data_IF_108632197600
#
_entry.id   IF_108632197600
#
_cell.length_a   1.000
_cell.length_b   1.000
_cell.length_c   1.000
_cell.angle_alpha   90.00
_cell.angle_beta   90.00
_cell.angle_gamma   90.00
#
_symmetry.space_group_name_H-M   'P 1'
#
loop_
_entity.id
_entity.type
_entity.pdbx_description
1 polymer ?
#
# COMPACT_ATOMS: atom_id res chain seq x y z
N UNK A 1 -24.32 15.43 -12.96
CA UNK A 1 -23.87 13.86 -12.25
C UNK A 1 -24.00 14.42 -10.54
N UNK A 2 -22.37 15.25 -9.70
CA UNK A 2 -22.46 14.94 -8.64
C UNK A 2 -23.46 15.53 -7.71
N UNK A 3 -23.83 16.79 -8.31
CA UNK A 3 -24.93 17.97 -7.72
C UNK A 3 -26.32 16.77 -7.65
N UNK A 4 -27.07 16.58 -8.76
CA UNK A 4 -27.82 15.92 -9.11
C UNK A 4 -27.82 15.17 -8.25
N UNK A 5 -26.62 14.18 -7.99
CA UNK A 5 -27.32 12.72 -7.21
C UNK A 5 -26.78 12.84 -6.27
N UNK A 6 -26.41 14.62 -5.40
CA UNK A 6 -26.48 14.64 -3.67
C UNK A 6 -27.87 15.17 -3.67
N UNK A 7 -28.51 15.96 -4.27
CA UNK A 7 -29.60 16.39 -4.26
C UNK A 7 -30.80 15.47 -3.83
N UNK A 8 -30.84 14.25 -4.71
CA UNK A 8 -31.77 13.28 -4.87
C UNK A 8 -31.94 12.38 -3.55
N UNK A 9 -33.53 12.83 -3.19
CA UNK A 9 -33.54 11.84 -1.96
C UNK A 9 -33.37 10.67 -1.48
N UNK A 10 -33.50 10.10 -0.42
CA UNK A 10 -33.24 8.78 -0.05
C UNK A 10 -34.26 8.25 -0.69
N UNK A 11 -34.34 6.58 -0.76
CA UNK A 11 -35.41 5.96 -1.10
C UNK A 11 -35.39 5.04 -0.19
N UNK A 12 -36.47 4.53 0.74
CA UNK A 12 -36.44 3.77 1.81
C UNK A 12 -34.92 3.28 3.28
N UNK A 13 -34.63 4.40 3.21
CA UNK A 13 -33.25 4.61 4.00
C UNK A 13 -33.24 6.06 4.83
N UNK A 14 -33.06 5.90 5.78
CA UNK A 14 -32.87 7.70 6.28
C UNK A 14 -31.28 8.62 5.74
N UNK A 15 -30.52 8.12 4.93
CA UNK A 15 -29.47 8.64 4.16
C UNK A 15 -28.91 7.89 2.86
N UNK A 16 -28.49 9.10 2.25
CA UNK A 16 -27.89 7.91 0.81
C UNK A 16 -26.48 8.58 0.95
N UNK A 17 -25.39 7.71 0.46
CA UNK A 17 -24.36 7.58 -0.22
C UNK A 17 -24.31 8.03 -0.94
N UNK A 18 -23.36 9.03 -1.81
CA UNK A 18 -22.43 9.01 -3.24
C UNK A 18 -21.06 9.39 -2.83
N UNK A 19 -20.66 8.16 -2.97
CA UNK A 19 -19.01 8.44 -3.74
C UNK A 19 -18.38 8.62 -4.53
N UNK A 20 -17.48 9.19 -4.69
CA UNK A 20 -16.66 10.06 -5.34
C UNK A 20 -15.41 9.70 -5.56
N UNK A 21 -14.83 8.88 -6.70
CA UNK A 21 -13.34 8.46 -6.52
C UNK A 21 -12.76 8.95 -7.53
N UNK A 22 -11.37 9.20 -7.03
CA UNK A 22 -10.35 9.03 -8.40
C UNK A 22 -10.86 11.05 -9.05
N UNK A 23 -11.36 11.64 -8.00
CA UNK A 23 -11.33 13.29 -8.23
C UNK A 23 -10.32 13.77 -8.33
N UNK A 24 -10.31 14.42 -8.92
CA UNK A 24 -8.78 15.55 -9.28
C UNK A 24 -9.43 16.69 -9.55
N UNK A 25 -9.26 17.27 -8.24
CA UNK A 25 -9.73 18.88 -8.34
C UNK A 25 -8.97 20.15 -8.66
N UNK A 26 -7.62 19.64 -9.97
CA UNK A 26 -6.84 20.29 -10.46
C UNK A 26 -7.48 20.38 -12.13
N UNK A 27 -8.32 19.68 -12.66
CA UNK A 27 -8.50 19.28 -13.84
C UNK A 27 -9.96 20.43 -13.80
N UNK A 28 -10.69 20.64 -12.67
CA UNK A 28 -11.78 21.10 -12.15
C UNK A 28 -11.78 22.60 -13.38
N UNK A 29 -12.70 22.48 -14.20
CA UNK A 29 -13.44 23.90 -15.06
C UNK A 29 -13.53 24.66 -13.47
N UNK A 30 -13.33 26.26 -14.48
CA UNK A 30 -13.98 26.93 -13.20
C UNK A 30 -15.68 26.89 -12.52
N UNK A 31 -15.92 26.91 -13.62
CA UNK A 31 -17.55 26.55 -13.45
C UNK A 31 -18.09 25.26 -12.10
N UNK A 32 -16.53 24.17 -12.56
CA UNK A 32 -17.33 22.71 -11.53
C UNK A 32 -16.26 23.44 -10.51
N UNK A 33 -15.80 23.75 -10.13
CA UNK A 33 -14.97 24.09 -8.56
C UNK A 33 -15.94 24.92 -7.92
N UNK A 34 -17.02 26.01 -8.94
CA UNK A 34 -17.74 26.41 -8.04
C UNK A 34 -18.98 26.48 -7.88
N UNK A 35 -19.26 24.95 -8.38
CA UNK A 35 -20.49 24.17 -8.25
C UNK A 35 -20.33 23.34 -6.93
N UNK A 36 -18.51 22.45 -7.34
CA UNK A 36 -18.25 21.85 -5.82
C UNK A 36 -18.09 23.09 -4.45
N UNK A 37 -18.00 23.96 -4.74
CA UNK A 37 -17.84 25.32 -3.60
C UNK A 37 -19.67 24.94 -3.13
N UNK A 38 -20.59 25.63 -3.94
CA UNK A 38 -21.49 25.44 -3.33
C UNK A 38 -22.20 24.30 -2.64
N UNK A 39 -21.66 23.20 -2.90
CA UNK A 39 -22.31 22.01 -2.61
C UNK A 39 -21.91 21.49 -1.20
N UNK A 40 -20.80 21.85 -0.98
CA UNK A 40 -19.51 21.74 -0.02
C UNK A 40 -20.29 23.13 1.00
N UNK A 41 -20.69 23.98 0.91
CA UNK A 41 -21.27 25.19 1.81
C UNK A 41 -22.24 25.20 2.33
N UNK A 42 -22.97 24.21 1.99
CA UNK A 42 -24.83 23.70 2.36
C UNK A 42 -25.15 22.07 1.85
N UNK A 43 -24.06 21.21 2.39
CA UNK A 43 -24.46 19.81 2.06
C UNK A 43 -26.11 19.20 2.33
N UNK A 44 -26.56 18.89 1.44
CA UNK A 44 -27.80 18.29 1.82
C UNK A 44 -27.87 17.02 3.31
N UNK A 45 -28.24 17.41 4.28
CA UNK A 45 -28.79 16.75 5.07
C UNK A 45 -29.05 14.82 5.57
N UNK A 46 -29.54 14.82 4.12
CA UNK A 46 -29.70 13.26 3.38
C UNK A 46 -28.84 13.14 3.13
N UNK A 47 -27.94 13.37 2.65
CA UNK A 47 -26.78 12.73 1.82
C UNK A 47 -25.15 12.93 2.39
N UNK A 48 -24.56 11.35 2.78
CA UNK A 48 -23.19 11.62 2.99
C UNK A 48 -22.47 11.63 1.69
N UNK A 49 -21.67 12.15 1.22
CA UNK A 49 -20.37 12.43 -0.05
C UNK A 49 -19.42 12.13 0.50
N UNK A 50 -18.68 11.30 0.05
CA UNK A 50 -17.73 10.27 0.66
C UNK A 50 -16.39 10.76 -0.96
N UNK A 51 -15.83 11.14 -0.70
CA UNK A 51 -14.70 11.99 -1.91
C UNK A 51 -13.80 11.08 -1.59
N UNK A 52 -12.99 10.61 -3.04
CA UNK A 52 -11.51 9.94 -2.40
C UNK A 52 -11.07 10.72 -3.64
N UNK A 53 -9.36 10.66 -3.28
CA UNK A 53 -8.75 11.06 -3.96
C UNK A 53 -7.24 10.42 -4.17
N UNK A 54 -7.34 9.00 -4.82
CA UNK A 54 -6.53 7.84 -4.27
C UNK A 54 -5.72 7.37 -5.83
N UNK A 55 -5.90 8.15 -7.07
CA UNK A 55 -5.04 7.68 -8.39
C UNK A 55 -3.80 8.85 -7.98
N UNK A 56 -4.07 9.50 -7.50
CA UNK A 56 -2.74 10.43 -7.79
C UNK A 56 -2.66 11.25 -5.69
N UNK A 57 -1.65 10.79 -4.98
CA UNK A 57 -1.50 11.29 -3.49
C UNK A 57 -1.61 13.14 -3.43
N UNK A 58 -2.99 13.53 -3.15
CA UNK A 58 -2.62 15.34 -3.57
C UNK A 58 -1.93 15.73 -2.31
N UNK A 59 -1.30 16.84 -3.00
CA UNK A 59 -0.13 17.35 -2.16
C UNK A 59 -0.92 18.81 -1.92
N UNK A 60 -1.17 19.22 -1.25
CA UNK A 60 -1.81 20.63 -0.41
C UNK A 60 -0.93 21.91 -0.68
N UNK A 61 0.52 21.11 -0.64
CA UNK A 61 1.40 22.24 -0.43
C UNK A 61 1.56 22.84 -1.79
N UNK A 62 1.25 22.18 -3.01
CA UNK A 62 1.64 22.26 -4.14
C UNK A 62 0.46 22.75 -5.46
N UNK A 63 -0.70 22.25 -4.43
CA UNK A 63 -2.14 22.60 -5.39
C UNK A 63 -2.73 23.58 -4.61
N UNK A 64 -2.88 24.95 -5.18
CA UNK A 64 -4.18 25.36 -4.38
C UNK A 64 -5.47 25.21 -4.25
N UNK A 65 -6.33 24.52 -5.17
CA UNK A 65 -7.12 23.84 -5.06
C UNK A 65 -7.26 22.72 -4.51
N UNK A 66 -6.18 21.51 -4.05
CA UNK A 66 -6.75 20.70 -3.71
C UNK A 66 -6.32 21.29 -1.88
N UNK A 67 -5.72 21.88 -1.52
CA UNK A 67 -5.81 22.62 -0.25
C UNK A 67 -6.95 23.36 0.32
N UNK A 68 -8.16 24.04 -0.99
CA UNK A 68 -9.26 24.63 -0.78
C UNK A 68 -10.27 23.39 -0.23
N UNK A 69 -9.88 22.43 -1.13
CA UNK A 69 -11.31 21.42 -1.13
C UNK A 69 -10.99 21.03 0.16
N UNK A 70 -9.66 21.05 0.79
CA UNK A 70 -9.38 20.30 2.03
C UNK A 70 -10.40 20.99 3.13
N UNK A 71 -9.57 22.30 2.77
CA UNK A 71 -10.65 23.47 3.26
C UNK A 71 -12.23 23.92 3.98
N UNK A 72 -12.46 23.52 2.57
CA UNK A 72 -13.94 23.79 2.51
C UNK A 72 -14.57 22.39 3.08
N UNK A 73 -14.31 21.22 2.83
CA UNK A 73 -14.40 19.61 3.95
C UNK A 73 -14.76 19.79 4.72
N UNK A 74 -13.48 20.02 5.81
CA UNK A 74 -13.42 20.25 6.56
C UNK A 74 -14.05 21.04 7.80
N UNK A 75 -15.06 21.89 7.31
CA UNK A 75 -16.19 22.95 7.63
C UNK A 75 -16.76 22.14 7.68
N UNK A 76 -17.36 21.24 7.28
CA UNK A 76 -18.82 20.91 7.15
C UNK A 76 -18.62 19.16 7.28
N UNK A 77 -17.50 18.62 7.21
CA UNK A 77 -17.19 17.38 7.48
C UNK A 77 -16.02 16.71 8.02
N UNK A 78 -15.33 15.65 7.96
CA UNK A 78 -14.37 15.36 8.45
C UNK A 78 -13.06 14.84 6.87
N UNK A 79 -12.11 15.07 7.00
CA UNK A 79 -10.69 14.96 6.46
C UNK A 79 -10.17 14.05 7.05
N UNK A 80 -9.90 12.76 6.10
CA UNK A 80 -8.38 11.31 6.74
C UNK A 80 -8.06 11.41 5.73
N UNK A 81 -7.30 11.35 6.00
CA UNK A 81 -5.42 11.16 5.27
C UNK A 81 -5.25 9.63 5.72
N UNK A 82 -5.38 8.98 4.74
CA UNK A 82 -4.63 7.31 4.65
C UNK A 82 -3.58 7.46 3.78
N UNK A 83 -2.22 7.44 4.72
CA UNK A 83 -0.61 6.97 4.15
C UNK A 83 -0.78 5.65 4.46
N UNK A 84 0.18 4.95 3.50
CA UNK A 84 0.90 3.90 3.56
C UNK A 84 1.65 3.84 4.79
N UNK A 85 1.80 3.14 5.75
CA UNK A 85 2.30 3.02 6.97
C UNK A 85 4.06 2.53 6.81
N UNK A 86 5.03 3.08 7.29
CA UNK A 86 6.38 2.96 7.31
C UNK A 86 6.37 1.00 7.76
N UNK A 87 7.05 0.38 7.14
CA UNK A 87 7.97 -0.79 7.88
C UNK A 87 7.73 -0.60 9.27
N UNK A 88 7.95 -0.48 9.93
CA UNK A 88 8.53 0.12 11.87
C UNK A 88 6.91 -0.09 12.39
N UNK A 89 6.52 0.18 11.93
CA UNK A 89 4.79 0.97 12.48
C UNK A 89 3.87 -0.57 11.15
N UNK A 90 4.33 -1.07 10.73
CA UNK A 90 3.64 -2.51 9.82
C UNK A 90 4.21 -3.49 11.10
N UNK A 91 5.29 -3.64 11.29
CA UNK A 91 6.04 -4.47 11.78
C UNK A 91 5.31 -4.99 13.71
N UNK A 92 4.83 -3.22 14.13
CA UNK A 92 4.53 -2.92 15.13
C UNK A 92 2.74 -3.41 15.78
N UNK A 93 2.31 -3.49 14.58
CA UNK A 93 1.16 -3.69 13.95
C UNK A 93 0.92 -5.24 14.07
N UNK A 94 1.69 -6.11 13.66
CA UNK A 94 2.14 -7.28 13.19
C UNK A 94 2.10 -8.19 15.06
N UNK A 95 2.96 -7.33 15.61
CA UNK A 95 3.27 -8.25 17.11
C UNK A 95 2.06 -7.70 17.96
N UNK A 96 1.65 -6.69 18.04
CA UNK A 96 0.02 -6.28 18.82
C UNK A 96 -1.11 -6.99 18.30
N UNK A 97 -0.95 -7.44 17.06
CA UNK A 97 -2.13 -8.39 16.41
C UNK A 97 -2.31 -10.10 16.58
N UNK A 98 -0.81 -10.48 16.44
CA UNK A 98 -0.33 -11.46 17.45
C UNK A 98 -0.74 -11.72 18.90
N UNK A 99 -0.37 -10.86 19.86
CA UNK A 99 -0.54 -10.44 21.32
C UNK A 99 -2.44 -10.45 21.88
N UNK A 100 -3.15 -9.96 20.70
CA UNK A 100 -4.24 -10.22 21.18
C UNK A 100 -4.83 -11.37 20.84
N UNK A 101 -4.16 -12.55 19.63
CA UNK A 101 -4.67 -13.90 19.73
C UNK A 101 -4.23 -14.49 20.78
N UNK A 102 -3.49 -14.13 21.36
CA UNK A 102 -2.51 -14.93 22.93
C UNK A 102 -1.19 -15.58 21.98
N UNK A 103 -0.70 -15.11 21.02
CA UNK A 103 0.26 -15.92 20.35
C UNK A 103 1.67 -14.38 20.67
N UNK A 104 2.78 -15.18 20.59
CA UNK A 104 3.92 -14.81 20.82
C UNK A 104 5.10 -14.20 19.83
N UNK A 105 4.83 -12.99 18.87
CA UNK A 105 5.64 -12.69 17.90
C UNK A 105 6.60 -11.88 18.33
N UNK A 106 8.36 -12.38 17.99
CA UNK A 106 9.17 -11.59 18.33
C UNK A 106 9.18 -10.45 17.26
N UNK A 107 9.93 -9.12 17.71
CA UNK A 107 9.85 -8.52 16.51
C UNK A 107 10.96 -8.41 15.22
N UNK A 108 12.09 -9.22 15.28
CA UNK A 108 12.82 -10.15 14.40
C UNK A 108 11.62 -10.81 13.52
N UNK A 109 11.29 -11.93 13.99
CA UNK A 109 10.00 -12.84 12.93
C UNK A 109 9.04 -11.81 12.27
N UNK A 110 8.57 -11.24 12.94
CA UNK A 110 7.87 -10.20 12.41
C UNK A 110 8.20 -9.29 11.09
N UNK A 111 9.35 -8.56 11.51
CA UNK A 111 10.30 -8.02 10.16
C UNK A 111 10.03 -9.05 9.46
N UNK A 112 10.22 -10.42 9.62
CA UNK A 112 10.39 -11.13 8.69
C UNK A 112 9.03 -11.85 7.63
N UNK A 113 8.10 -11.89 8.61
CA UNK A 113 6.66 -11.80 8.16
C UNK A 113 6.04 -10.58 6.81
N UNK A 114 6.43 -9.66 7.76
CA UNK A 114 5.98 -8.48 6.83
C UNK A 114 6.05 -8.16 5.65
N UNK A 115 8.09 -8.68 5.42
CA UNK A 115 8.69 -8.80 4.25
C UNK A 115 8.24 -9.93 3.46
N UNK A 116 7.89 -11.25 4.08
CA UNK A 116 7.19 -12.14 3.02
C UNK A 116 5.77 -11.42 2.41
N UNK A 117 4.89 -10.73 3.24
CA UNK A 117 3.35 -10.20 2.66
C UNK A 117 3.95 -8.77 1.73
N UNK A 118 5.10 -8.53 1.74
CA UNK A 118 5.47 -7.34 0.85
C UNK A 118 4.70 -6.20 1.24
N UNK A 119 4.64 -5.74 2.60
CA UNK A 119 3.90 -4.59 3.70
C UNK A 119 2.12 -4.68 3.38
N UNK A 120 1.83 -5.82 2.45
CA UNK A 120 0.33 -5.93 2.15
C UNK A 120 -0.38 -5.94 3.49
N UNK A 121 -0.94 -4.91 3.97
CA UNK A 121 -2.27 -5.12 5.10
C UNK A 121 -2.94 -6.13 5.44
N UNK A 122 -3.39 -6.21 4.26
CA UNK A 122 -4.67 -7.15 4.07
C UNK A 122 -3.32 -9.02 4.32
N UNK A 123 -3.49 -9.02 3.24
CA UNK A 123 -2.22 -10.31 2.87
C UNK A 123 -1.65 -10.52 5.03
N UNK A 124 -0.98 -9.24 5.21
CA UNK A 124 -0.45 -9.64 6.43
C UNK A 124 -1.52 -10.33 7.19
N UNK A 125 -2.53 -9.55 7.85
CA UNK A 125 -3.38 -9.78 8.52
C UNK A 125 -4.03 -11.34 8.69
N UNK A 126 -4.38 -11.74 7.11
CA UNK A 126 -4.87 -13.23 6.90
C UNK A 126 -3.41 -14.41 7.19
N UNK A 127 -2.38 -13.90 7.22
CA UNK A 127 -1.14 -14.62 7.40
C UNK A 127 -0.88 -14.99 9.00
N UNK A 128 -1.44 -13.83 9.44
CA UNK A 128 -1.46 -13.15 11.12
C UNK A 128 -2.57 -14.13 11.80
N UNK A 129 -3.79 -14.57 11.20
CA UNK A 129 -4.87 -15.32 11.38
C UNK A 129 -4.32 -16.58 11.55
N UNK A 130 -3.86 -17.06 10.29
CA UNK A 130 -3.27 -18.60 9.82
C UNK A 130 -2.88 -18.85 10.52
N UNK A 131 -1.40 -18.09 11.30
CA UNK A 131 -0.21 -18.30 11.92
C UNK A 131 -1.36 -18.59 13.64
N UNK A 132 -1.86 -17.95 14.55
CA UNK A 132 -2.39 -17.62 15.21
C UNK A 132 -3.08 -18.95 15.42
N UNK A 133 -4.10 -19.54 14.43
CA UNK A 133 -4.99 -20.42 14.71
C UNK A 133 -3.96 -21.93 14.58
N UNK A 134 -2.71 -21.68 13.61
CA UNK A 134 -1.59 -23.28 13.65
C UNK A 134 -0.94 -23.19 14.86
N UNK A 135 -0.61 -22.43 15.53
CA UNK A 135 0.04 -22.36 16.75
C UNK A 135 -0.76 -22.39 18.33
N UNK A 136 -2.03 -21.96 18.12
CA UNK A 136 -3.28 -22.04 19.35
C UNK A 136 -2.64 -21.59 20.65
N UNK A 137 -1.72 -20.54 20.27
CA UNK A 137 -1.53 -19.68 21.87
C UNK A 137 0.27 -20.07 21.63
N UNK A 138 0.83 -19.24 22.25
CA UNK A 138 2.39 -19.41 22.67
C UNK A 138 3.00 -18.95 21.27
N UNK A 139 4.38 -19.09 21.83
CA UNK A 139 5.60 -18.64 20.42
C UNK A 139 5.27 -18.65 19.07
N UNK A 140 5.24 -17.74 18.62
CA UNK A 140 5.89 -17.77 16.93
C UNK A 140 7.04 -18.36 16.44
N UNK A 141 7.45 -19.29 15.95
CA UNK A 141 8.56 -20.21 15.36
C UNK A 141 8.67 -19.67 13.96
N UNK A 142 10.32 -19.57 13.62
CA UNK A 142 10.43 -18.98 12.01
C UNK A 142 9.90 -20.14 11.19
N UNK A 143 10.55 -21.71 11.35
CA UNK A 143 9.58 -23.01 10.85
C UNK A 143 7.69 -22.53 11.03
N UNK A 144 6.67 -22.18 11.41
CA UNK A 144 5.65 -22.24 11.65
C UNK A 144 5.44 -21.23 10.52
N UNK A 145 6.04 -20.23 10.82
CA UNK A 145 5.88 -18.82 9.59
C UNK A 145 6.29 -19.74 7.84
N UNK A 146 7.18 -20.04 7.74
CA UNK A 146 7.47 -20.87 6.75
C UNK A 146 6.59 -21.74 5.72
N UNK A 147 6.03 -22.96 6.96
CA UNK A 147 5.13 -23.85 7.15
C UNK A 147 3.43 -23.27 6.58
N UNK A 148 3.36 -21.83 7.23
CA UNK A 148 1.83 -21.62 7.19
C UNK A 148 1.44 -20.73 6.18
N UNK A 149 2.43 -19.88 6.51
CA UNK A 149 2.18 -18.61 5.31
C UNK A 149 2.75 -18.48 3.59
N UNK A 150 2.03 -18.20 3.00
CA UNK A 150 1.94 -17.60 1.49
C UNK A 150 2.78 -16.72 1.36
N UNK A 151 3.43 -16.39 0.57
CA UNK A 151 4.79 -15.27 0.37
C UNK A 151 4.22 -14.98 -0.68
N UNK A 152 4.18 -13.43 -0.81
CA UNK A 152 3.39 -12.69 -1.54
C UNK A 152 4.30 -12.63 -3.16
N UNK A 153 4.21 -12.78 -4.52
CA UNK A 153 4.49 -12.63 -5.32
C UNK A 153 5.96 -11.59 -5.79
N UNK A 154 5.81 -10.72 -4.57
CA UNK A 154 6.58 -9.70 -5.33
C UNK A 154 7.75 -10.28 -4.36
N UNK A 155 7.53 -10.24 -3.41
CA UNK A 155 8.21 -10.82 -2.53
C UNK A 155 9.19 -12.29 -2.65
N UNK A 156 8.22 -13.28 -3.68
CA UNK A 156 9.51 -14.60 -4.37
C UNK A 156 10.05 -13.68 -5.11
N UNK A 157 9.77 -12.60 -6.21
CA UNK A 157 10.57 -12.45 -7.38
C UNK A 157 11.84 -11.62 -6.69
N UNK A 158 11.86 -11.19 -5.38
CA UNK A 158 13.03 -10.42 -5.06
C UNK A 158 13.92 -11.43 -4.38
N UNK A 159 13.23 -12.66 -4.04
CA UNK A 159 13.99 -13.75 -3.35
C UNK A 159 14.80 -14.33 -4.46
N UNK A 160 13.96 -14.23 -5.79
CA UNK A 160 14.79 -14.50 -6.79
C UNK A 160 15.52 -14.33 -7.31
N UNK A 161 15.90 -12.57 -7.54
CA UNK A 161 16.67 -12.05 -7.22
C UNK A 161 18.33 -12.15 -6.91
N UNK A 162 17.35 -12.17 -5.87
CA UNK A 162 18.79 -12.45 -4.35
C UNK A 162 19.60 -13.93 -4.48
N UNK A 163 19.01 -14.91 -4.65
CA UNK A 163 19.62 -16.13 -5.27
C UNK A 163 20.49 -15.98 -6.43
N UNK A 164 19.79 -15.84 -7.65
CA UNK A 164 20.80 -15.56 -8.96
C UNK A 164 21.65 -14.81 -8.87
N UNK A 165 21.74 -13.36 -7.71
CA UNK A 165 23.00 -13.07 -7.67
C UNK A 165 24.24 -13.46 -6.95
N UNK A 166 23.60 -14.26 -5.93
CA UNK A 166 24.39 -15.27 -5.03
C UNK A 166 25.09 -16.28 -5.77
N UNK A 167 24.80 -16.83 -7.22
CA UNK A 167 25.10 -18.29 -8.04
C UNK A 167 24.44 -19.50 -7.38
N UNK A 168 23.12 -18.87 -6.41
CA UNK A 168 22.29 -20.46 -5.99
C UNK A 168 21.55 -20.69 -7.05
N UNK A 169 21.62 -21.10 -8.15
CA UNK A 169 21.09 -21.79 -9.11
C UNK A 169 19.50 -22.96 -9.10
N UNK A 170 19.95 -23.60 -7.92
CA UNK A 170 19.11 -24.57 -7.24
C UNK A 170 18.05 -24.06 -6.66
N UNK A 171 18.38 -23.20 -5.54
CA UNK A 171 17.07 -21.89 -5.05
C UNK A 171 16.44 -21.32 -5.97
N UNK A 172 17.41 -20.89 -6.99
CA UNK A 172 16.86 -20.28 -7.70
C UNK A 172 15.90 -20.55 -8.50
N UNK A 173 16.22 -21.74 -9.11
CA UNK A 173 14.74 -22.92 -9.80
C UNK A 173 13.90 -23.29 -9.06
N UNK A 174 14.36 -23.34 -7.28
CA UNK A 174 13.04 -23.89 -6.98
C UNK A 174 12.17 -22.88 -6.57
N UNK A 175 12.20 -21.89 -5.99
CA UNK A 175 11.47 -20.38 -6.11
C UNK A 175 10.73 -19.56 -7.73
N UNK A 176 10.99 -20.57 -8.65
CA UNK A 176 11.03 -20.22 -9.72
C UNK A 176 9.81 -21.24 -9.77
N UNK A 177 9.94 -22.65 -9.98
CA UNK A 177 9.14 -23.48 -9.93
C UNK A 177 7.72 -22.64 -8.75
N UNK A 178 8.07 -22.81 -7.58
CA UNK A 178 7.17 -22.05 -6.90
C UNK A 178 6.35 -20.91 -7.51
N UNK A 179 6.94 -20.10 -8.15
CA UNK A 179 5.89 -19.13 -9.08
C UNK A 179 5.13 -19.27 -9.78
N UNK A 180 6.02 -20.93 -10.54
CA UNK A 180 5.01 -21.42 -11.49
C UNK A 180 3.88 -21.96 -11.11
N UNK A 181 3.79 -22.41 -9.66
CA UNK A 181 2.74 -23.18 -8.95
C UNK A 181 1.49 -22.42 -8.86
N UNK A 182 1.94 -21.08 -8.50
CA UNK A 182 1.35 -20.39 -8.02
C UNK A 182 0.49 -19.44 -8.88
N UNK A 183 0.61 -19.77 -10.43
CA UNK A 183 0.15 -19.21 -11.25
C UNK A 183 0.95 -18.45 -12.25
N UNK A 184 1.90 -17.71 -11.45
CA UNK A 184 2.32 -16.25 -12.22
C UNK A 184 2.95 -16.10 -13.55
N UNK A 185 2.22 -15.39 -14.07
CA UNK A 185 2.75 -14.85 -15.58
C UNK A 185 4.07 -14.60 -15.39
N UNK A 186 4.70 -14.94 -16.70
CA UNK A 186 6.14 -15.72 -16.76
C UNK A 186 6.91 -13.86 -17.48
N UNK A 187 5.89 -13.77 -17.96
CA UNK A 187 6.18 -11.67 -18.42
C UNK A 187 6.24 -11.28 -17.55
N UNK A 188 5.24 -11.03 -16.00
CA UNK A 188 5.11 -10.47 -15.00
C UNK A 188 6.67 -10.45 -14.40
N UNK A 189 7.27 -12.44 -13.67
CA UNK A 189 8.40 -12.45 -13.43
C UNK A 189 9.74 -12.05 -14.16
N UNK A 190 9.61 -12.05 -15.16
CA UNK A 190 10.36 -11.21 -15.84
C UNK A 190 10.72 -9.89 -16.23
N UNK A 191 9.19 -9.07 -16.07
CA UNK A 191 9.74 -7.82 -16.06
C UNK A 191 9.97 -7.37 -14.41
N UNK A 192 9.43 -7.85 -13.75
CA UNK A 192 9.92 -7.99 -12.29
C UNK A 192 10.82 -7.85 -11.94
N UNK A 193 12.09 -8.59 -12.40
CA UNK A 193 13.30 -9.12 -12.28
C UNK A 193 14.07 -8.67 -12.90
N UNK A 194 13.49 -7.44 -14.10
CA UNK A 194 14.35 -6.63 -14.73
C UNK A 194 14.03 -5.39 -14.06
N UNK A 195 13.39 -5.14 -13.96
CA UNK A 195 13.11 -3.68 -12.97
C UNK A 195 14.12 -3.78 -12.17
N UNK A 196 14.03 -4.92 -10.99
CA UNK A 196 14.93 -5.16 -9.78
C UNK A 196 16.46 -5.07 -10.19
N UNK A 197 17.04 -5.57 -11.47
CA UNK A 197 18.58 -5.86 -11.57
C UNK A 197 18.70 -4.22 -12.17
N UNK A 198 17.74 -3.50 -12.89
CA UNK A 198 18.21 -2.23 -13.13
C UNK A 198 18.77 -1.55 -11.75
N UNK A 199 17.30 -1.45 -10.77
CA UNK A 199 18.09 -0.31 -9.56
C UNK A 199 19.00 -1.08 -9.03
N UNK A 200 19.07 -2.28 -8.80
CA UNK A 200 20.65 -2.34 -8.38
C UNK A 200 21.54 -1.62 -9.46
N UNK A 201 21.50 -2.02 -10.59
CA UNK A 201 22.44 -1.23 -11.47
C UNK A 201 22.98 -0.32 -11.06
N UNK A 202 21.44 0.93 -10.73
CA UNK A 202 21.49 2.47 -10.64
C UNK A 202 22.21 2.36 -9.21
N UNK A 203 21.44 1.83 -8.07
CA UNK A 203 22.19 1.65 -6.79
C UNK A 203 24.05 1.44 -6.81
N UNK A 204 24.42 0.70 -7.62
CA UNK A 204 25.79 0.31 -7.69
C UNK A 204 26.36 1.35 -8.40
N UNK A 205 25.98 2.68 -9.41
CA UNK A 205 26.46 3.42 -10.18
C UNK A 205 26.57 4.52 -9.43
N UNK A 206 25.78 4.33 -8.67
CA UNK A 206 25.27 5.37 -7.70
C UNK A 206 26.89 5.77 -6.41
N UNK A 207 26.83 4.80 -5.73
CA UNK A 207 27.42 4.35 -4.78
C UNK A 207 28.75 4.37 -5.43
N UNK A 208 29.62 4.18 -6.73
CA UNK A 208 30.94 4.37 -7.57
C UNK A 208 30.86 5.66 -7.48
N UNK A 209 29.93 6.40 -7.48
CA UNK A 209 29.87 7.70 -7.56
C UNK A 209 30.00 8.83 -6.73
N UNK A 210 29.40 8.14 -5.40
CA UNK A 210 29.83 8.74 -4.58
C UNK A 210 28.61 9.71 -4.03
N UNK A 211 27.40 8.93 -4.77
CA UNK A 211 25.64 9.90 -4.75
C UNK A 211 24.64 9.23 -3.16
N UNK A 212 24.65 9.91 -2.30
CA UNK A 212 23.35 9.52 -1.35
C UNK A 212 21.95 8.91 -1.65
N UNK A 213 22.03 6.92 -1.35
CA UNK A 213 20.92 6.60 -1.13
C UNK A 213 19.03 7.62 -1.29
N UNK A 214 19.38 8.48 -0.56
CA UNK A 214 17.78 9.17 -0.40
C UNK A 214 18.15 10.69 -2.18
N UNK A 215 19.19 10.78 -2.81
CA UNK A 215 19.21 11.44 -4.10
C UNK A 215 18.71 10.34 -5.06
N UNK A 216 19.37 9.36 -4.92
CA UNK A 216 18.76 8.45 -6.01
C UNK A 216 17.01 8.23 -6.08
N UNK A 217 16.73 8.04 -4.86
CA UNK A 217 15.35 8.00 -4.74
C UNK A 217 14.46 8.96 -5.16
N UNK A 218 14.88 10.77 -5.03
CA UNK A 218 14.67 11.65 -5.80
C UNK A 218 14.84 11.65 -7.04
N UNK A 219 15.80 11.00 -7.87
CA UNK A 219 16.21 11.47 -9.14
C UNK A 219 15.22 10.43 -9.95
N UNK A 220 15.03 9.24 -9.47
CA UNK A 220 14.54 7.55 -10.08
C UNK A 220 12.72 8.19 -9.40
N UNK A 221 12.55 8.94 -8.67
CA UNK A 221 11.25 9.23 -8.16
C UNK A 221 11.04 7.36 -7.49
N UNK A 222 11.90 7.06 -7.08
CA UNK A 222 11.46 6.04 -5.88
C UNK A 222 10.24 6.62 -4.46
N UNK A 223 9.32 6.10 -4.36
CA UNK A 223 8.45 6.54 -3.38
C UNK A 223 8.59 5.46 -2.67
N UNK A 224 9.31 5.40 -1.64
CA UNK A 224 9.12 4.42 -0.23
C UNK A 224 9.78 2.96 -0.56
N UNK A 225 10.52 3.02 -1.91
CA UNK A 225 11.41 1.67 -1.97
C UNK A 225 12.85 1.86 -2.30
N UNK A 226 13.47 2.65 -1.42
CA UNK A 226 14.62 3.16 -1.11
C UNK A 226 15.24 2.35 -0.71
N UNK A 227 15.11 1.43 0.42
CA UNK A 227 15.35 0.82 1.45
C UNK A 227 15.21 -0.88 0.81
N UNK A 228 15.11 -1.28 -0.31
CA UNK A 228 15.20 -2.99 -0.77
C UNK A 228 15.84 -3.26 -1.82
N UNK A 229 16.55 -2.04 -2.46
CA UNK A 229 17.99 -2.11 -2.94
C UNK A 229 19.40 -2.20 -2.01
#
# INVERSE_FOLDING_TARGET
ALFEAAEALPLMAPLRCVAVDDLEPEKFSPTEAKKMEQLLSDPPESCVILLRLAAKKPDPKKSARVKNLISQVSKVGAVVELAPRDRTKVIRFAVARCDKEGCILSPQLAGYLVDRCSQDMWLLSGEIAKLCAYVGGGEITKEAIDKVTTQAVDAGIYDLSRMILKGDYAGSLAILSDLFYLREEPTVILATLSYTFVDLYRAKIAREAGVDSGRIAEDFGYRGREFRV
#
